data_IF_377689523626
#
_entry.id   IF_377689523626
#
_cell.length_a   1.000
_cell.length_b   1.000
_cell.length_c   1.000
_cell.angle_alpha   90.00
_cell.angle_beta   90.00
_cell.angle_gamma   90.00
#
_symmetry.space_group_name_H-M   'P 1'
#
loop_
_entity.id
_entity.type
_entity.pdbx_description
1 polymer ?
#
# COMPACT_ATOMS: atom_id res chain seq x y z
N UNK A 1 -12.96 0.02 1.27
CA UNK A 1 -12.01 -0.40 1.35
C UNK A 1 -11.25 -0.67 0.49
N UNK A 2 -9.30 -0.30 1.10
CA UNK A 2 -8.93 -1.06 -0.11
C UNK A 2 -7.48 -1.92 0.88
N UNK A 3 -7.02 -2.42 -0.10
CA UNK A 3 -5.84 -3.36 0.64
C UNK A 3 -4.45 -2.57 -0.60
N UNK A 4 -3.56 -2.55 -0.03
CA UNK A 4 -2.29 -2.73 -0.67
C UNK A 4 -0.85 -3.71 -0.37
N UNK A 5 -1.08 -4.58 -1.62
CA UNK A 5 -0.20 -5.80 -2.07
C UNK A 5 0.76 -5.63 -2.64
N UNK A 6 2.06 -6.10 -1.70
CA UNK A 6 3.52 -6.03 -2.42
C UNK A 6 4.36 -4.85 -2.28
N UNK A 7 5.81 -5.53 -2.07
CA UNK A 7 6.92 -4.39 -2.21
C UNK A 7 7.89 -4.93 -2.64
N UNK A 8 9.04 -4.14 -2.75
CA UNK A 8 10.18 -4.98 -3.04
C UNK A 8 11.24 -3.75 -2.75
N UNK A 9 12.54 -4.23 -3.14
CA UNK A 9 13.95 -3.15 -2.67
C UNK A 9 13.83 -1.97 -3.22
N UNK A 10 14.07 -0.89 -2.65
CA UNK A 10 13.75 0.43 -4.02
C UNK A 10 12.66 1.62 -3.89
N UNK A 11 11.63 0.67 -3.59
CA UNK A 11 9.96 0.96 -3.73
C UNK A 11 9.00 1.34 -2.32
N UNK A 12 9.65 2.79 -2.15
CA UNK A 12 8.46 2.63 -0.82
C UNK A 12 6.92 3.42 -1.30
N UNK A 13 6.53 3.08 -2.26
CA UNK A 13 5.24 3.72 -2.49
C UNK A 13 4.26 2.98 -1.40
N UNK A 14 4.26 1.69 -0.36
CA UNK A 14 3.66 1.21 0.20
C UNK A 14 3.71 2.34 0.98
N UNK A 15 4.51 2.88 1.80
CA UNK A 15 4.34 4.05 3.11
C UNK A 15 4.14 5.28 2.31
N UNK A 16 4.46 6.05 1.31
CA UNK A 16 4.04 6.65 1.00
C UNK A 16 2.47 7.48 0.73
N UNK A 17 1.91 6.25 -0.45
CA UNK A 17 0.27 6.26 -0.55
C UNK A 17 -0.56 5.73 0.10
N UNK A 18 0.12 5.34 1.21
CA UNK A 18 -0.67 4.30 2.03
C UNK A 18 -0.98 5.70 3.52
N UNK A 19 -0.08 6.38 3.38
CA UNK A 19 0.11 8.14 4.26
C UNK A 19 -0.53 8.51 3.64
N UNK A 20 -0.98 8.77 2.01
CA UNK A 20 -1.75 10.19 1.47
C UNK A 20 -2.88 9.36 2.36
N UNK A 21 -3.46 8.23 1.51
CA UNK A 21 -4.60 8.04 1.06
C UNK A 21 -5.58 7.83 2.57
N UNK A 22 -4.51 7.49 3.92
CA UNK A 22 -5.52 7.41 5.13
C UNK A 22 -5.18 8.57 5.86
N UNK A 23 -4.41 10.13 5.12
CA UNK A 23 -4.53 10.94 5.57
C UNK A 23 -3.77 11.59 7.13
N UNK A 24 -2.67 10.37 7.16
CA UNK A 24 -2.19 10.57 8.50
C UNK A 24 -1.13 9.33 8.52
N UNK A 25 0.04 9.76 9.46
CA UNK A 25 0.78 8.41 9.57
C UNK A 25 1.68 8.69 11.49
N UNK A 26 2.34 7.75 11.42
CA UNK A 26 3.19 7.75 12.88
C UNK A 26 4.52 8.44 11.99
N UNK A 27 4.67 9.81 12.64
CA UNK A 27 5.58 10.40 12.15
C UNK A 27 7.35 9.84 12.46
N UNK A 28 7.45 9.07 13.66
CA UNK A 28 8.79 8.50 14.01
C UNK A 28 8.98 7.44 13.37
N UNK A 29 7.73 6.29 12.78
CA UNK A 29 8.06 5.28 12.32
C UNK A 29 8.25 5.79 11.31
N UNK A 30 7.68 6.85 10.40
CA UNK A 30 8.38 6.71 9.32
C UNK A 30 9.42 7.47 8.94
N UNK A 31 10.26 8.83 9.75
CA UNK A 31 11.69 8.39 10.00
C UNK A 31 12.57 7.30 9.41
N UNK A 32 12.09 6.02 10.12
CA UNK A 32 12.66 5.22 9.94
C UNK A 32 12.10 4.11 8.57
N UNK A 33 11.55 4.07 8.14
CA UNK A 33 10.97 3.43 6.88
C UNK A 33 12.07 3.31 5.81
N UNK A 34 13.13 3.76 5.75
CA UNK A 34 14.20 2.96 5.32
C UNK A 34 14.28 3.45 3.84
N UNK A 35 13.09 4.57 3.73
CA UNK A 35 13.51 5.91 2.60
C UNK A 35 13.55 7.60 2.78
N UNK A 36 14.26 8.15 3.47
CA UNK A 36 14.74 9.45 3.86
C UNK A 36 13.94 10.75 3.30
N UNK A 37 13.92 10.03 2.05
CA UNK A 37 12.87 11.30 1.44
C UNK A 37 11.44 11.26 1.40
N UNK A 38 10.85 9.98 1.82
CA UNK A 38 9.59 10.11 1.61
C UNK A 38 8.63 11.14 3.61
N UNK A 39 9.51 10.53 4.64
CA UNK A 39 9.09 12.14 5.68
C UNK A 39 9.49 13.02 4.71
N UNK A 40 10.44 13.29 4.60
CA UNK A 40 10.86 14.68 4.19
C UNK A 40 9.53 15.43 3.28
N UNK A 41 9.50 14.58 2.42
CA UNK A 41 8.42 15.56 1.63
C UNK A 41 6.93 15.44 1.95
N UNK A 42 6.62 14.29 2.77
CA UNK A 42 5.16 14.40 3.49
C UNK A 42 5.04 15.20 4.66
N UNK A 43 6.07 15.92 5.18
CA UNK A 43 6.14 16.88 6.48
C UNK A 43 6.09 18.04 5.96
N UNK A 44 6.18 18.40 4.33
CA UNK A 44 5.98 19.69 3.54
C UNK A 44 5.08 19.51 3.29
N UNK A 45 3.83 19.35 3.05
CA UNK A 45 2.62 18.62 2.29
C UNK A 45 1.86 19.09 3.20
N UNK A 46 0.89 20.41 3.01
CA UNK A 46 -0.16 20.80 4.25
C UNK A 46 -1.71 19.47 4.49
N UNK A 47 -1.28 19.34 5.61
CA UNK A 47 -2.65 18.37 6.38
C UNK A 47 -3.54 17.91 5.31
N UNK A 48 -4.47 19.00 4.73
CA UNK A 48 -5.85 19.32 4.07
C UNK A 48 -5.56 18.57 2.22
N UNK A 49 -4.30 18.44 2.02
CA UNK A 49 -4.02 17.79 0.88
C UNK A 49 -3.59 16.71 0.87
N UNK A 50 -3.53 15.46 2.39
CA UNK A 50 -4.27 14.44 2.28
C UNK A 50 -5.07 14.06 2.70
N UNK A 51 -5.45 12.15 2.30
CA UNK A 51 -7.14 12.04 1.80
C UNK A 51 -7.44 11.77 0.58
N UNK A 52 -8.42 10.76 0.24
CA UNK A 52 -9.08 10.85 -0.95
C UNK A 52 -10.45 10.26 -0.68
N UNK A 53 -11.41 11.37 -0.72
CA UNK A 53 -12.66 11.09 -0.03
C UNK A 53 -12.89 10.04 1.03
N UNK A 54 -14.06 9.16 0.60
CA UNK A 54 -14.08 8.06 1.68
C UNK A 54 -13.18 6.73 1.45
N UNK A 55 -11.68 7.13 1.02
CA UNK A 55 -11.27 5.81 1.07
C UNK A 55 -10.17 5.58 1.85
N UNK A 56 -9.89 4.36 2.35
CA UNK A 56 -9.02 4.36 3.24
C UNK A 56 -8.30 3.22 3.00
N UNK A 57 -7.03 2.50 3.51
CA UNK A 57 -6.34 1.50 3.13
C UNK A 57 -6.50 0.65 4.31
N UNK A 58 -7.32 -0.61 4.36
CA UNK A 58 -7.64 -1.68 5.78
C UNK A 58 -6.92 -2.61 5.85
N UNK A 59 -6.47 -3.13 4.88
CA UNK A 59 -5.46 -4.48 4.63
C UNK A 59 -4.22 -3.60 3.98
N UNK A 60 -3.23 -4.63 4.37
CA UNK A 60 -1.69 -4.74 3.80
C UNK A 60 -1.04 -5.96 3.84
N UNK A 61 -0.49 -6.34 2.80
CA UNK A 61 0.43 -7.67 2.18
C UNK A 61 1.68 -7.66 1.67
N UNK A 62 2.69 -8.02 2.19
CA UNK A 62 3.97 -7.70 1.59
C UNK A 62 4.47 -9.44 1.68
N UNK A 63 5.62 -9.73 0.77
CA UNK A 63 6.17 -10.64 0.91
C UNK A 63 6.50 -10.95 2.31
N UNK A 64 6.81 -10.21 3.22
CA UNK A 64 8.12 -10.61 4.18
C UNK A 64 6.57 -9.81 5.55
N UNK A 65 5.61 -10.68 6.00
CA UNK A 65 4.62 -10.25 7.11
C UNK A 65 5.56 -9.20 7.93
N UNK A 66 6.90 -9.17 8.62
CA UNK A 66 7.09 -8.38 9.59
C UNK A 66 7.29 -7.07 8.43
N UNK A 67 7.30 -6.76 7.88
CA UNK A 67 7.10 -5.12 7.31
C UNK A 67 6.17 -5.02 6.57
N UNK A 68 5.20 -5.71 6.17
CA UNK A 68 3.93 -5.73 6.01
C UNK A 68 3.08 -5.11 7.65
N UNK A 69 3.47 -5.44 8.75
CA UNK A 69 3.55 -5.01 10.21
C UNK A 69 3.82 -3.65 10.54
N UNK A 70 5.08 -3.34 10.10
CA UNK A 70 5.64 -1.92 10.20
C UNK A 70 4.73 -0.94 9.27
N UNK A 71 4.42 -1.18 7.65
CA UNK A 71 3.71 -0.65 6.85
C UNK A 71 2.28 -0.32 7.93
N UNK A 72 1.68 -1.21 8.05
CA UNK A 72 0.28 -1.36 8.99
C UNK A 72 0.69 -0.29 9.96
N UNK A 73 1.61 -0.30 11.17
CA UNK A 73 1.73 0.63 12.36
C UNK A 73 1.96 2.07 11.86
N UNK A 74 2.96 1.93 10.70
CA UNK A 74 3.26 3.28 10.55
C UNK A 74 1.93 4.40 9.56
N UNK A 75 1.22 3.75 9.00
CA UNK A 75 0.44 4.44 7.94
C UNK A 75 -1.34 4.22 8.51
N UNK A 76 -1.34 3.14 9.75
CA UNK A 76 -2.70 3.33 10.74
C UNK A 76 -3.63 1.95 9.57
N UNK A 77 -3.05 0.95 9.27
CA UNK A 77 -3.73 -0.06 8.85
C UNK A 77 -4.43 -0.83 9.12
N UNK A 78 -5.30 -1.22 9.08
CA UNK A 78 -6.15 -1.92 10.38
C UNK A 78 -5.63 -3.42 10.22
N UNK A 79 -5.34 -4.14 8.76
CA UNK A 79 -4.89 -5.34 9.22
C UNK A 79 -4.05 -5.83 8.10
N UNK A 80 -3.23 -6.76 8.97
CA UNK A 80 -1.96 -7.09 7.71
C UNK A 80 -2.68 -8.87 7.48
N UNK A 81 -2.96 -9.34 6.41
CA UNK A 81 -2.86 -10.09 5.91
C UNK A 81 -2.52 -11.77 5.62
N UNK A 82 -2.15 -12.88 5.63
CA UNK A 82 -1.50 -13.22 5.73
C UNK A 82 -1.10 -13.98 4.26
N UNK A 83 -1.95 -13.63 3.25
CA UNK A 83 -2.29 -14.03 1.69
C UNK A 83 -2.69 -12.86 0.87
N UNK A 84 -2.25 -12.51 -0.42
CA UNK A 84 -3.22 -11.51 -0.67
C UNK A 84 -4.81 -11.57 -1.65
N UNK A 85 -5.15 -12.91 -1.84
CA UNK A 85 -6.57 -13.70 -1.75
C UNK A 85 -7.60 -13.35 -0.70
N UNK A 86 -6.57 -13.61 0.58
CA UNK A 86 -7.71 -13.23 1.76
C UNK A 86 -8.85 -11.90 1.78
N UNK A 87 -7.71 -10.91 0.74
CA UNK A 87 -8.95 -9.73 0.74
C UNK A 87 -9.86 -9.56 -0.11
N UNK A 88 -10.42 -10.56 -0.84
CA UNK A 88 -11.09 -10.64 -2.16
C UNK A 88 -12.96 -11.00 -1.20
N UNK A 89 -13.38 -10.43 -1.68
CA UNK A 89 -15.05 -10.25 -1.39
C UNK A 89 -14.91 -9.34 0.00
N UNK A 90 -13.87 -8.42 0.31
CA UNK A 90 -13.80 -7.44 1.46
C UNK A 90 -13.30 -6.31 1.09
N UNK A 91 -12.80 -6.15 0.10
CA UNK A 91 -12.26 -4.57 -0.27
C UNK A 91 -12.97 -4.11 -1.70
N UNK A 92 -13.27 -2.81 -2.14
CA UNK A 92 -13.59 -2.33 -3.10
C UNK A 92 -12.77 -1.87 -4.29
N UNK A 93 -11.15 -1.78 -3.75
CA UNK A 93 -10.62 -2.10 -4.66
C UNK A 93 -8.85 -2.29 -4.37
N UNK A 94 -7.82 -2.66 -5.04
CA UNK A 94 -6.41 -3.01 -4.04
C UNK A 94 -5.63 -2.12 -5.14
N UNK A 95 -4.47 -2.52 -4.49
CA UNK A 95 -3.32 -1.59 -5.16
C UNK A 95 -2.01 -2.34 -5.27
N UNK A 96 -1.53 -2.93 -5.93
CA UNK A 96 -0.49 -3.40 -6.14
C UNK A 96 0.75 -2.11 -6.41
N UNK A 97 1.64 -2.72 -5.20
CA UNK A 97 2.74 -1.46 -4.91
C UNK A 97 4.27 -1.82 -4.53
N UNK A 98 4.19 -3.05 -5.50
CA UNK A 98 5.85 -3.32 -6.30
C UNK A 98 5.83 -2.62 -7.88
N UNK A 99 6.75 -2.59 -7.95
CA UNK A 99 7.31 -2.02 -9.19
C UNK A 99 8.59 -3.27 -10.55
N UNK A 100 7.94 -4.32 -10.00
CA UNK A 100 8.47 -5.33 -10.74
C UNK A 100 7.36 -5.85 -11.80
N UNK A 101 7.41 -5.46 -12.96
CA UNK A 101 6.75 -5.65 -13.56
C UNK A 101 5.92 -7.10 -13.91
N UNK A 102 7.16 -8.46 -13.72
CA UNK A 102 6.92 -9.87 -13.91
C UNK A 102 5.98 -10.09 -12.76
N UNK A 103 5.71 -9.35 -11.32
CA UNK A 103 5.11 -9.93 -10.58
C UNK A 103 3.99 -9.49 -10.67
N UNK A 104 2.90 -8.69 -11.12
CA UNK A 104 2.06 -7.95 -11.79
C UNK A 104 1.12 -8.57 -12.22
N UNK A 105 0.70 -9.45 -12.75
CA UNK A 105 -0.26 -10.37 -13.45
C UNK A 105 -0.55 -11.43 -12.35
N UNK A 106 0.46 -12.16 -11.58
CA UNK A 106 0.11 -12.88 -10.68
C UNK A 106 -0.86 -12.32 -9.47
N UNK A 107 -0.29 -11.63 -9.21
CA UNK A 107 -1.24 -10.47 -8.05
C UNK A 107 -2.45 -10.12 -8.08
N UNK A 108 -2.36 -9.43 -9.37
CA UNK A 108 -3.85 -8.97 -10.22
C UNK A 108 -4.82 -10.48 -10.56
N UNK A 109 -4.06 -10.92 -11.12
CA UNK A 109 -5.18 -12.21 -11.53
C UNK A 109 -6.28 -12.63 -10.63
N UNK A 110 -6.08 -12.48 -9.62
CA UNK A 110 -7.13 -13.25 -9.20
C UNK A 110 -8.40 -12.09 -8.40
N UNK A 111 -7.75 -10.44 -8.82
CA UNK A 111 -8.81 -9.63 -8.50
C UNK A 111 -9.45 -9.31 -9.46
N UNK A 112 -8.07 -8.91 -10.67
CA UNK A 112 -9.54 -9.25 -11.98
C UNK A 112 -10.54 -10.50 -12.46
N UNK A 113 -10.15 -11.44 -12.39
CA UNK A 113 -11.29 -12.50 -11.68
C UNK A 113 -12.65 -12.22 -10.99
N UNK A 114 -12.13 -11.48 -9.72
CA UNK A 114 -13.39 -11.61 -8.92
C UNK A 114 -13.57 -9.88 -9.47
N UNK A 115 -13.89 -9.74 -10.35
CA UNK A 115 -14.47 -7.87 -10.90
C UNK A 115 -13.95 -6.69 -9.86
N UNK A 116 -13.11 -6.79 -8.78
CA UNK A 116 -12.36 -5.68 -8.12
C UNK A 116 -11.30 -5.20 -8.65
N UNK A 117 -11.50 -3.86 -8.85
CA UNK A 117 -10.92 -2.76 -9.56
C UNK A 117 -9.14 -2.83 -9.08
N UNK A 118 -8.67 -3.20 -9.64
CA UNK A 118 -6.96 -3.07 -9.54
C UNK A 118 -6.19 -1.46 -10.03
N UNK A 119 -5.44 -0.97 -9.29
CA UNK A 119 -4.12 0.12 -9.43
C UNK A 119 -2.97 -0.76 -9.28
N UNK A 120 -2.12 -0.83 -10.45
CA UNK A 120 -1.05 -1.41 -10.75
C UNK A 120 0.49 -0.24 -10.16
N UNK A 121 0.88 -0.46 -9.68
CA UNK A 121 2.87 0.08 -9.75
C UNK A 121 3.21 0.04 -11.08
N UNK A 122 3.89 1.10 -11.81
CA UNK A 122 4.62 0.43 -13.54
C UNK A 122 6.12 0.11 -12.75
N UNK A 123 6.10 -0.48 -13.76
CA UNK A 123 5.36 -0.84 -15.22
C UNK A 123 4.40 -1.84 -15.02
N UNK A 124 3.47 -2.15 -15.85
CA UNK A 124 2.62 -3.05 -15.75
C UNK A 124 3.02 -4.42 -16.14
N UNK A 125 3.62 -4.12 -16.97
CA UNK A 125 4.46 -5.71 -17.19
C UNK A 125 6.35 -5.57 -17.36
N UNK A 126 6.89 -6.33 -17.63
CA UNK A 126 8.22 -6.26 -17.90
C UNK A 126 8.33 -5.60 -19.27
#
# INVERSE_FOLDING_TARGET
KLAFLGTNEGNGHIFSWSAIVNGRYDKEKMKNCGYPVIPEYLSKEPPENFGIDDAYVYYVWTEDKSYATYVAETTYINEVVESPGDVIGKVDGVVITTDIGSTHLKLARPFIEADIPVFIDKPLTE
#
